data_IF_931319491854
#
_entry.id   IF_931319491854
#
_cell.length_a   1.000
_cell.length_b   1.000
_cell.length_c   1.000
_cell.angle_alpha   90.00
_cell.angle_beta   90.00
_cell.angle_gamma   90.00
#
_symmetry.space_group_name_H-M   'P 1'
#
loop_
_entity.id
_entity.type
_entity.pdbx_description
1 polymer ?
#
# COMPACT_ATOMS: atom_id res chain seq x y z
N UNK A 1 9.24 -11.49 -19.84
CA UNK A 1 10.39 -11.33 -18.14
C UNK A 1 10.52 -10.38 -18.17
N UNK A 2 10.56 -9.73 -16.98
CA UNK A 2 10.46 -8.17 -16.44
C UNK A 2 11.74 -8.51 -15.74
N UNK A 3 13.31 -8.11 -16.15
CA UNK A 3 14.48 -8.31 -14.94
C UNK A 3 14.74 -6.63 -15.27
N UNK A 4 14.92 -6.21 -14.31
CA UNK A 4 15.54 -4.55 -14.30
C UNK A 4 16.23 -4.54 -12.93
N UNK A 5 17.49 -3.67 -13.28
CA UNK A 5 18.47 -3.30 -11.77
C UNK A 5 17.90 -1.99 -11.48
N UNK A 6 17.88 -1.95 -10.54
CA UNK A 6 17.68 -0.29 -9.67
C UNK A 6 19.09 0.38 -8.72
N UNK A 7 19.38 1.23 -9.41
CA UNK A 7 20.60 1.64 -8.30
C UNK A 7 20.15 3.11 -7.16
N UNK A 8 21.04 2.69 -6.66
CA UNK A 8 20.57 3.60 -5.27
C UNK A 8 21.73 4.00 -4.72
N UNK A 9 21.34 5.34 -3.95
CA UNK A 9 22.49 5.86 -3.18
C UNK A 9 22.39 5.56 -1.64
N UNK A 10 20.64 4.83 -1.08
CA UNK A 10 21.64 4.09 0.04
C UNK A 10 19.95 3.36 -0.31
N UNK A 11 20.12 1.84 0.52
CA UNK A 11 19.10 0.92 0.98
C UNK A 11 19.37 0.96 2.40
N UNK A 12 18.26 0.99 2.90
CA UNK A 12 17.88 -0.02 4.37
C UNK A 12 17.13 -1.04 4.24
N UNK A 13 17.54 -1.95 4.25
CA UNK A 13 16.96 -3.31 4.03
C UNK A 13 15.10 -3.57 5.60
N UNK A 14 15.51 -2.40 6.83
CA UNK A 14 14.34 -2.80 7.45
C UNK A 14 14.93 -4.35 7.93
N UNK A 15 15.96 -4.85 7.98
CA UNK A 15 16.50 -6.23 9.00
C UNK A 15 17.35 -5.55 9.80
N UNK A 16 17.95 -7.02 10.13
CA UNK A 16 19.24 -6.71 11.26
C UNK A 16 20.32 -6.39 10.09
N UNK A 17 20.19 -6.06 9.23
CA UNK A 17 21.73 -5.92 8.60
C UNK A 17 21.54 -4.21 8.28
N UNK A 18 23.06 -4.09 8.10
CA UNK A 18 23.11 -2.47 8.13
C UNK A 18 22.97 -1.85 6.49
N UNK A 19 22.70 -1.04 6.47
CA UNK A 19 22.57 0.07 5.27
C UNK A 19 23.40 -0.30 4.55
N UNK A 20 22.94 -0.35 3.13
CA UNK A 20 23.55 -0.25 2.12
C UNK A 20 23.96 0.92 1.51
N UNK A 21 25.40 1.61 1.01
CA UNK A 21 25.38 3.09 0.18
C UNK A 21 26.05 2.22 -1.18
N UNK A 22 25.08 3.79 -1.92
CA UNK A 22 26.01 3.32 -3.16
C UNK A 22 25.89 2.33 -3.92
N UNK A 23 24.99 1.32 -3.72
CA UNK A 23 24.87 -0.13 -4.52
C UNK A 23 23.77 -0.44 -5.44
N UNK A 24 23.26 -1.32 -5.51
CA UNK A 24 22.34 -1.71 -6.81
C UNK A 24 21.63 -2.68 -6.45
N UNK A 25 20.78 -3.49 -7.15
CA UNK A 25 19.38 -4.44 -6.99
C UNK A 25 19.16 -5.15 -8.34
N UNK A 26 19.06 -6.62 -8.28
CA UNK A 26 18.68 -7.15 -9.57
C UNK A 26 17.11 -7.21 -9.49
N UNK A 27 15.39 -7.21 -9.93
CA UNK A 27 14.64 -7.59 -9.98
C UNK A 27 14.37 -8.47 -11.09
N UNK A 28 13.86 -9.69 -10.59
CA UNK A 28 13.29 -10.13 -11.24
C UNK A 28 11.99 -11.57 -11.25
N UNK A 29 11.26 -10.98 -12.08
CA UNK A 29 9.74 -11.82 -11.96
C UNK A 29 9.10 -11.03 -10.63
N UNK A 30 9.51 -9.50 -10.35
CA UNK A 30 8.86 -8.69 -9.13
C UNK A 30 9.17 -9.81 -8.08
N UNK A 31 10.88 -9.88 -7.80
CA UNK A 31 11.21 -10.43 -6.73
C UNK A 31 12.65 -9.72 -6.81
N UNK A 32 13.11 -9.28 -5.93
CA UNK A 32 14.86 -8.89 -5.30
C UNK A 32 15.14 -10.20 -5.46
N UNK A 33 16.01 -10.36 -6.20
CA UNK A 33 16.94 -11.42 -6.91
C UNK A 33 19.00 -11.32 -6.27
N UNK A 34 18.97 -9.90 -6.28
CA UNK A 34 20.39 -9.79 -5.66
C UNK A 34 20.42 -8.42 -5.14
N UNK A 35 21.06 -8.50 -4.17
CA UNK A 35 21.53 -6.96 -3.73
C UNK A 35 23.26 -6.70 -3.97
N UNK A 36 23.79 -5.60 -4.77
CA UNK A 36 25.11 -5.81 -4.74
C UNK A 36 25.70 -4.04 -4.01
N UNK A 37 26.77 -4.30 -2.83
CA UNK A 37 27.12 -2.85 -2.39
C UNK A 37 27.57 -2.48 -2.35
N UNK A 38 27.59 -2.10 -4.51
CA UNK A 38 28.55 -0.92 -5.19
C UNK A 38 27.93 -1.18 -6.67
N UNK A 39 28.20 -0.61 -7.09
CA UNK A 39 28.03 -0.26 -8.73
C UNK A 39 28.50 -0.64 -9.52
N UNK A 40 29.57 -1.74 -9.71
CA UNK A 40 30.35 -1.87 -10.33
C UNK A 40 29.87 -3.25 -11.25
N UNK A 41 28.68 -3.93 -10.47
CA UNK A 41 27.54 -5.26 -10.84
C UNK A 41 27.33 -4.75 -12.05
N UNK A 42 27.23 -6.23 -12.74
CA UNK A 42 26.27 -6.56 -14.21
C UNK A 42 24.62 -5.83 -14.50
N UNK A 43 24.93 -4.70 -15.18
CA UNK A 43 23.12 -4.10 -15.02
C UNK A 43 22.54 -5.41 -16.32
N UNK A 44 21.21 -5.59 -15.87
CA UNK A 44 20.85 -6.61 -16.21
C UNK A 44 19.16 -6.22 -16.13
N UNK A 45 19.22 -6.16 -17.88
CA UNK A 45 17.37 -5.61 -18.22
C UNK A 45 17.78 -3.52 -17.89
N UNK A 46 16.46 -3.84 -18.13
CA UNK A 46 16.05 -2.00 -18.01
C UNK A 46 17.20 -1.20 -16.75
N UNK A 47 17.55 -0.16 -16.51
CA UNK A 47 18.50 0.11 -15.39
C UNK A 47 17.14 1.46 -14.97
N UNK A 48 17.06 1.46 -13.60
CA UNK A 48 16.32 2.71 -12.76
C UNK A 48 17.20 3.24 -12.07
N UNK A 49 17.67 4.56 -12.57
CA UNK A 49 18.53 5.04 -11.99
C UNK A 49 17.43 5.89 -10.70
N UNK A 50 18.37 5.55 -9.40
CA UNK A 50 18.07 6.01 -8.29
C UNK A 50 18.96 6.75 -7.25
N UNK A 51 19.91 6.87 -8.24
CA UNK A 51 21.43 7.41 -7.24
C UNK A 51 21.27 8.50 -6.64
N UNK A 52 20.41 9.23 -5.88
CA UNK A 52 19.97 9.91 -5.21
C UNK A 52 18.62 10.15 -4.60
N UNK A 53 18.20 8.73 -4.44
CA UNK A 53 17.34 8.00 -3.40
C UNK A 53 17.90 7.41 -2.51
N UNK A 54 16.88 7.38 -1.44
CA UNK A 54 16.66 6.27 -0.66
C UNK A 54 15.54 5.35 -0.74
N UNK A 55 16.27 3.93 -1.09
CA UNK A 55 15.17 2.87 -1.29
C UNK A 55 14.98 2.13 0.74
N UNK A 56 13.66 1.84 0.37
CA UNK A 56 13.14 1.13 1.82
C UNK A 56 12.53 0.28 1.33
N UNK A 57 11.72 -0.70 2.02
CA UNK A 57 10.58 -1.81 1.77
C UNK A 57 9.45 -0.71 1.67
N UNK A 58 8.81 -1.43 1.08
CA UNK A 58 7.32 -0.74 1.07
C UNK A 58 6.29 -0.73 2.29
N UNK A 59 5.67 0.49 2.63
CA UNK A 59 5.05 0.42 4.19
C UNK A 59 3.86 -0.71 4.04
N UNK A 60 3.77 -1.07 5.15
CA UNK A 60 2.13 -2.00 5.74
C UNK A 60 1.41 -1.20 6.31
N UNK A 61 0.17 -0.80 5.83
CA UNK A 61 -1.13 -0.55 6.43
C UNK A 61 -1.76 -1.74 7.40
N UNK A 62 -1.38 -1.59 8.87
CA UNK A 62 -1.85 -3.35 9.29
C UNK A 62 -3.20 -2.94 10.04
N UNK A 63 -4.09 -1.66 9.97
CA UNK A 63 -5.72 -1.26 9.85
C UNK A 63 -6.00 -0.19 9.18
N UNK A 64 -7.15 -0.73 8.63
CA UNK A 64 -7.47 0.34 7.36
C UNK A 64 -9.39 -0.17 7.27
N UNK A 65 -10.19 0.82 6.41
CA UNK A 65 -11.14 0.49 6.52
C UNK A 65 -11.20 1.13 5.03
N UNK A 66 -10.81 0.82 3.85
CA UNK A 66 -11.17 1.05 2.40
C UNK A 66 -12.50 1.45 1.84
N UNK A 67 -13.23 0.50 2.36
CA UNK A 67 -14.56 0.94 2.01
C UNK A 67 -15.49 1.93 2.69
N UNK A 68 -14.84 2.49 4.17
CA UNK A 68 -15.35 4.00 4.69
C UNK A 68 -14.60 5.10 3.65
N UNK A 69 -13.77 5.01 2.52
CA UNK A 69 -12.99 6.22 2.36
C UNK A 69 -13.89 6.81 1.64
N UNK A 70 -15.05 6.64 0.95
CA UNK A 70 -16.34 7.59 0.70
C UNK A 70 -16.98 8.59 1.50
N UNK A 71 -16.87 8.45 2.62
CA UNK A 71 -17.69 9.12 3.86
C UNK A 71 -16.11 10.01 4.46
N UNK A 72 -15.21 10.45 3.85
CA UNK A 72 -14.36 11.14 4.20
C UNK A 72 -15.02 12.47 4.26
N UNK A 73 -14.63 13.54 5.40
CA UNK A 73 -14.79 14.47 4.92
C UNK A 73 -16.82 14.89 5.40
N UNK A 74 -17.01 13.95 5.39
CA UNK A 74 -18.94 13.76 5.58
C UNK A 74 -18.77 13.76 6.93
N UNK A 75 -18.49 13.19 8.25
CA UNK A 75 -18.77 13.10 9.11
C UNK A 75 -18.02 14.35 10.24
N UNK A 76 -18.77 14.57 10.65
CA UNK A 76 -18.14 16.20 11.86
C UNK A 76 -17.63 15.21 12.92
N UNK A 77 -16.74 16.55 13.08
CA UNK A 77 -15.46 16.21 14.48
C UNK A 77 -16.93 16.16 15.77
N UNK A 78 -16.56 14.88 16.28
CA UNK A 78 -17.71 15.06 17.55
C UNK A 78 -16.25 14.84 18.97
N UNK A 79 -17.00 14.63 20.14
CA UNK A 79 -16.44 14.91 21.21
C UNK A 79 -16.45 13.44 22.08
N UNK A 80 -17.54 12.92 21.78
CA UNK A 80 -18.07 11.63 21.93
C UNK A 80 -17.59 10.64 20.69
N UNK A 81 -16.93 9.72 21.29
CA UNK A 81 -17.08 8.44 20.68
C UNK A 81 -18.13 7.99 19.89
N UNK A 82 -18.95 7.53 21.00
CA UNK A 82 -19.75 6.30 20.73
C UNK A 82 -21.13 7.40 19.50
N UNK A 83 -21.39 8.57 19.77
CA UNK A 83 -21.89 9.64 18.65
C UNK A 83 -20.93 10.04 17.43
N UNK A 84 -20.02 9.85 17.26
CA UNK A 84 -19.07 9.79 15.97
C UNK A 84 -18.97 8.36 15.15
N UNK A 85 -19.12 6.63 16.00
CA UNK A 85 -19.39 5.88 15.64
C UNK A 85 -20.83 5.35 14.84
N UNK A 86 -21.88 6.14 15.49
CA UNK A 86 -22.84 6.24 15.28
C UNK A 86 -23.38 7.22 13.43
N UNK A 87 -22.77 8.42 13.99
CA UNK A 87 -22.85 8.78 12.38
C UNK A 87 -21.95 8.53 11.17
N UNK A 88 -20.78 7.55 11.86
CA UNK A 88 -20.11 6.48 10.69
C UNK A 88 -21.49 5.50 9.98
N UNK A 89 -22.00 4.86 11.05
CA UNK A 89 -22.89 3.83 10.40
C UNK A 89 -24.10 4.18 9.87
N UNK A 90 -24.34 5.14 10.45
CA UNK A 90 -25.83 6.04 10.02
C UNK A 90 -25.45 6.52 8.22
N UNK A 91 -24.48 7.79 8.09
CA UNK A 91 -23.94 7.64 6.65
C UNK A 91 -23.46 6.45 6.07
N UNK A 92 -22.77 5.71 6.38
CA UNK A 92 -22.59 4.57 5.40
C UNK A 92 -23.88 3.72 4.80
N UNK A 93 -24.68 3.65 5.82
CA UNK A 93 -26.16 2.89 5.19
C UNK A 93 -26.84 3.56 3.79
N UNK A 94 -26.49 5.00 3.80
CA UNK A 94 -26.93 5.46 2.76
C UNK A 94 -25.99 5.94 1.59
N UNK A 95 -24.76 5.18 1.87
CA UNK A 95 -23.61 5.02 0.29
C UNK A 95 -24.39 4.23 -0.62
N UNK A 96 -24.41 4.41 -1.98
CA UNK A 96 -24.37 3.32 -2.94
C UNK A 96 -23.26 2.95 -2.48
N UNK A 97 -23.63 1.32 -3.69
CA UNK A 97 -22.53 0.48 -4.37
C UNK A 97 -21.65 1.43 -4.49
N UNK A 98 -21.76 1.74 -5.84
CA UNK A 98 -20.98 2.54 -6.90
C UNK A 98 -19.97 3.67 -6.65
N UNK A 99 -20.59 4.35 -5.13
CA UNK A 99 -19.86 5.57 -4.30
C UNK A 99 -19.10 4.74 -3.66
N UNK A 100 -19.08 3.79 -2.93
CA UNK A 100 -18.16 3.29 -2.20
C UNK A 100 -17.12 2.43 -3.27
N UNK A 101 -17.67 1.90 -3.94
CA UNK A 101 -16.49 1.16 -4.88
C UNK A 101 -15.27 1.98 -5.73
N UNK A 102 -16.00 3.48 -6.26
CA UNK A 102 -15.06 4.63 -6.55
C UNK A 102 -14.05 5.37 -5.56
N UNK A 103 -14.46 5.36 -4.33
CA UNK A 103 -13.97 6.14 -2.87
C UNK A 103 -12.90 4.90 -2.95
N UNK A 104 -13.60 3.90 -3.37
CA UNK A 104 -12.30 2.83 -2.23
C UNK A 104 -11.28 2.67 -3.16
N UNK A 105 -11.30 2.81 -4.53
CA UNK A 105 -10.10 2.78 -5.33
C UNK A 105 -9.71 3.82 -5.78
N UNK A 106 -10.27 5.03 -5.53
CA UNK A 106 -9.79 6.47 -5.20
C UNK A 106 -8.65 6.10 -4.29
N UNK A 107 -8.70 5.46 -2.76
CA UNK A 107 -7.85 6.04 -1.83
C UNK A 107 -6.95 5.05 -2.26
N UNK A 108 -6.90 3.76 -2.93
CA UNK A 108 -6.71 2.86 -2.66
C UNK A 108 -5.05 3.17 -3.95
N UNK A 109 -5.10 4.39 -4.61
CA UNK A 109 -4.25 5.05 -5.29
C UNK A 109 -3.31 5.71 -4.94
N UNK A 110 -4.06 6.57 -3.82
CA UNK A 110 -3.22 7.39 -2.68
C UNK A 110 -2.18 6.46 -1.95
N UNK A 111 -2.75 5.67 -1.51
CA UNK A 111 -1.96 4.61 -0.78
C UNK A 111 -0.87 3.96 -1.02
N UNK A 112 -0.84 3.65 -2.31
CA UNK A 112 0.01 3.13 -3.31
C UNK A 112 1.21 4.38 -3.80
N UNK A 113 0.54 5.72 -4.30
CA UNK A 113 1.41 6.85 -4.06
C UNK A 113 2.07 7.15 -3.17
N UNK A 114 1.55 7.08 -1.57
CA UNK A 114 2.39 6.85 -0.90
C UNK A 114 3.62 6.04 -0.11
N UNK A 115 3.59 4.85 -0.35
CA UNK A 115 4.41 3.77 -0.75
C UNK A 115 3.90 2.62 -0.37
N UNK A 116 2.74 2.57 0.24
CA UNK A 116 2.20 1.11 0.77
C UNK A 116 1.83 0.11 -0.16
N UNK A 117 2.44 -0.96 0.44
CA UNK A 117 2.70 -2.37 -0.77
C UNK A 117 1.50 -3.42 -0.48
N UNK A 118 0.76 -3.46 1.39
CA UNK A 118 0.82 -4.34 1.60
C UNK A 118 -0.47 -3.55 2.77
N UNK A 119 -1.55 -4.12 2.92
CA UNK A 119 -2.57 -3.77 4.24
C UNK A 119 -3.26 -5.06 4.60
N UNK A 120 -4.21 -4.54 5.69
CA UNK A 120 -5.16 -5.53 6.40
C UNK A 120 -6.23 -4.56 6.72
N UNK A 121 -7.44 -4.97 5.99
CA UNK A 121 -8.44 -4.27 5.89
C UNK A 121 -9.81 -5.05 6.45
N UNK A 122 -10.33 -4.07 7.11
CA UNK A 122 -11.70 -4.82 7.94
C UNK A 122 -12.81 -4.27 6.46
N UNK A 123 -13.29 -5.30 6.24
CA UNK A 123 -14.13 -5.46 5.31
C UNK A 123 -15.55 -5.47 5.98
N UNK A 124 -16.55 -4.40 5.01
CA UNK A 124 -18.08 -5.01 5.84
C UNK A 124 -19.04 -6.14 5.49
N UNK A 125 -18.45 -6.61 4.30
CA UNK A 125 -18.96 -7.54 3.49
C UNK A 125 -18.46 -8.55 2.47
N UNK A 126 -18.60 -9.49 2.29
CA UNK A 126 -17.81 -10.77 1.98
C UNK A 126 -17.40 -9.88 0.24
N UNK A 127 -19.22 -9.43 -0.39
CA UNK A 127 -18.53 -8.84 -1.84
C UNK A 127 -17.59 -7.81 -2.15
N UNK A 128 -17.26 -7.02 -1.43
CA UNK A 128 -15.67 -6.60 -0.84
C UNK A 128 -14.55 -7.35 -1.91
N UNK A 129 -14.74 -8.53 -1.67
CA UNK A 129 -13.28 -9.28 -2.17
C UNK A 129 -13.03 -9.05 -3.43
N UNK A 130 -14.09 -9.35 -4.20
CA UNK A 130 -13.78 -8.79 -5.88
C UNK A 130 -13.61 -7.54 -6.43
N UNK A 131 -13.66 -6.54 -5.45
CA UNK A 131 -13.08 -5.40 -5.65
C UNK A 131 -11.72 -5.16 -5.27
N UNK A 132 -11.26 -5.99 -4.59
CA UNK A 132 -9.50 -5.90 -3.66
C UNK A 132 -9.10 -6.71 -4.03
N UNK A 133 -9.09 -7.82 -5.03
CA UNK A 133 -8.48 -8.60 -5.57
C UNK A 133 -7.86 -7.55 -6.85
N UNK A 134 -8.35 -6.53 -7.40
CA UNK A 134 -7.70 -5.72 -8.42
C UNK A 134 -7.11 -4.87 -7.83
N UNK A 135 -6.76 -4.24 -6.69
CA UNK A 135 -5.88 -3.34 -5.95
C UNK A 135 -4.43 -4.08 -5.86
N UNK A 136 -3.24 -2.96 -6.03
CA UNK A 136 -1.93 -3.76 -6.40
C UNK A 136 -1.15 -3.85 -5.02
N UNK A 137 -2.27 -4.59 -4.17
CA UNK A 137 -0.96 -4.94 -2.60
C UNK A 137 -1.43 -6.03 -2.23
N UNK A 138 -0.42 -6.39 -1.79
CA UNK A 138 -0.49 -7.49 -0.53
C UNK A 138 -1.93 -7.65 0.15
N UNK A 139 -2.81 -8.36 0.39
CA UNK A 139 -3.67 -7.77 1.53
C UNK A 139 -4.13 -9.16 2.55
N UNK A 140 -4.46 -8.64 3.58
CA UNK A 140 -5.47 -9.65 4.37
C UNK A 140 -6.87 -9.19 4.59
N UNK A 141 -7.75 -9.37 4.27
CA UNK A 141 -9.16 -9.22 4.32
C UNK A 141 -9.90 -9.73 5.70
N UNK A 142 -10.51 -8.74 6.94
CA UNK A 142 -10.94 -9.31 7.51
C UNK A 142 -12.25 -9.16 7.69
N UNK A 143 -13.43 -10.00 7.52
CA UNK A 143 -14.69 -9.29 7.94
C UNK A 143 -14.85 -9.22 8.94
N UNK A 144 -15.73 -8.10 8.94
CA UNK A 144 -16.30 -7.26 10.47
C UNK A 144 -17.74 -7.56 10.43
N UNK A 145 -17.94 -8.26 11.53
CA UNK A 145 -19.38 -8.35 11.85
C UNK A 145 -19.42 -7.50 12.84
N UNK A 146 -20.91 -6.29 12.53
CA UNK A 146 -20.83 -5.29 13.21
C UNK A 146 -22.67 -5.79 14.03
#
# INVERSE_FOLDING_TARGET
>A
MNTFTVRFRALLPMTNSKPLENGQLIVEHGRIREVFPDTRSPIEGELIDLSDCLVIPGFVNAHCHLSLSVLKWQIPRRSDFTAWVRSVVEKNELVSWENRTLALHAQAKVMARSGVTALVDYIPQAKFITEYSRLPFKQTLLLEVL
#
